data_IF_319095517017
#
_entry.id   IF_319095517017
#
_cell.length_a   1.000
_cell.length_b   1.000
_cell.length_c   1.000
_cell.angle_alpha   90.00
_cell.angle_beta   90.00
_cell.angle_gamma   90.00
#
_symmetry.space_group_name_H-M   'P 1'
#
loop_
_entity.id
_entity.type
_entity.pdbx_description
1 polymer ?
#
# COMPACT_ATOMS: atom_id res chain seq x y z
N UNK A 1 -4.54 8.15 9.46
CA UNK A 1 -5.30 7.38 8.76
C UNK A 1 -6.47 8.68 8.22
N UNK A 2 -6.70 9.34 9.50
CA UNK A 2 -7.05 10.74 9.05
C UNK A 2 -6.92 11.87 8.13
N UNK A 3 -5.66 11.70 9.14
CA UNK A 3 -4.77 13.37 8.73
C UNK A 3 -4.21 12.70 7.18
N UNK A 4 -4.12 11.40 6.81
CA UNK A 4 -3.71 10.88 5.48
C UNK A 4 -5.03 11.03 4.59
N UNK A 5 -5.67 10.73 4.79
CA UNK A 5 -6.92 11.03 3.87
C UNK A 5 -7.26 12.35 3.41
N UNK A 6 -7.02 13.35 4.52
CA UNK A 6 -7.97 14.84 4.29
C UNK A 6 -6.67 15.64 3.91
N UNK A 7 -5.71 15.48 4.42
CA UNK A 7 -4.65 16.68 4.68
C UNK A 7 -3.28 16.04 3.95
N UNK A 8 -2.62 15.02 4.24
CA UNK A 8 -1.43 14.40 3.68
C UNK A 8 -1.58 14.25 2.20
N UNK A 9 -2.46 13.27 1.71
CA UNK A 9 -2.70 12.93 0.51
C UNK A 9 -4.49 12.66 0.17
N UNK A 10 -4.77 13.82 0.21
CA UNK A 10 -6.36 14.04 -0.54
C UNK A 10 -6.82 13.49 -2.13
N UNK A 11 -5.94 14.02 -2.57
CA UNK A 11 -6.05 13.68 -4.35
C UNK A 11 -6.25 12.36 -4.14
N UNK A 12 -5.10 11.51 -3.80
CA UNK A 12 -4.73 9.97 -4.04
C UNK A 12 -5.66 9.49 -3.31
N UNK A 13 -6.09 9.64 -2.26
CA UNK A 13 -6.75 8.58 -1.36
C UNK A 13 -8.03 8.77 -1.24
N UNK A 14 -8.64 9.80 -1.39
CA UNK A 14 -10.33 10.28 -1.45
C UNK A 14 -10.81 10.13 -3.46
N UNK A 15 -9.96 10.26 -4.25
CA UNK A 15 -10.19 10.65 -5.79
C UNK A 15 -9.71 9.94 -6.69
N UNK A 16 -8.43 9.05 -6.14
CA UNK A 16 -7.43 8.85 -6.86
C UNK A 16 -8.32 7.02 -7.07
N UNK A 17 -7.49 6.90 -8.76
CA UNK A 17 -8.19 5.30 -9.25
C UNK A 17 -8.01 4.04 -8.13
N UNK A 18 -8.76 3.18 -8.12
CA UNK A 18 -8.22 1.77 -7.61
C UNK A 18 -7.80 1.22 -9.03
N UNK A 19 -6.75 0.17 -8.61
CA UNK A 19 -5.90 -0.43 -9.37
C UNK A 19 -5.74 -2.02 -7.96
N UNK A 20 -6.41 -3.22 -8.33
CA UNK A 20 -5.77 -3.82 -7.54
C UNK A 20 -4.41 -4.61 -8.24
N UNK A 21 -3.64 -4.90 -7.29
CA UNK A 21 -2.22 -5.53 -7.31
C UNK A 21 -2.38 -7.33 -7.05
N UNK A 22 -2.58 -7.47 -8.30
CA UNK A 22 -2.68 -9.23 -8.85
C UNK A 22 -1.58 -9.85 -8.30
N UNK A 23 -0.94 -11.01 -7.91
CA UNK A 23 0.29 -12.01 -7.29
C UNK A 23 0.49 -11.42 -6.05
N UNK A 24 -0.68 -11.19 -5.26
CA UNK A 24 -0.46 -11.34 -3.76
C UNK A 24 -1.01 -13.02 -3.10
N UNK A 25 -0.29 -13.33 -1.89
CA UNK A 25 -1.13 -14.76 -1.56
C UNK A 25 -2.69 -14.24 -1.42
N UNK A 26 -3.78 -15.24 -0.99
CA UNK A 26 -5.05 -15.16 -1.41
C UNK A 26 -5.27 -14.50 -0.10
N UNK A 27 -5.15 -14.43 1.34
CA UNK A 27 -5.17 -14.07 2.37
C UNK A 27 -4.59 -12.51 2.71
N UNK A 28 -3.76 -12.13 1.50
CA UNK A 28 -3.49 -10.22 0.95
C UNK A 28 -4.30 -9.77 0.32
N UNK A 29 -4.60 -8.63 0.99
CA UNK A 29 -5.11 -7.31 -0.01
C UNK A 29 -4.13 -6.67 -0.32
N UNK A 30 -3.77 -6.48 -1.83
CA UNK A 30 -3.08 -5.53 -1.91
C UNK A 30 -3.60 -4.19 -2.91
N UNK A 31 -3.78 -3.37 -3.34
CA UNK A 31 -4.14 -1.91 -3.81
C UNK A 31 -3.38 -0.85 -3.93
N UNK A 32 -3.54 -0.12 -5.24
CA UNK A 32 -2.78 0.94 -5.54
C UNK A 32 -3.99 2.24 -5.82
N UNK A 33 -3.64 3.19 -4.94
CA UNK A 33 -4.71 4.35 -5.47
C UNK A 33 -3.36 5.03 -5.96
N UNK A 34 -4.52 6.16 -7.32
CA UNK A 34 -3.44 6.92 -7.57
C UNK A 34 -3.88 8.19 -8.26
N UNK A 35 -3.26 8.84 -8.55
CA UNK A 35 -3.58 10.06 -8.76
C UNK A 35 -2.76 10.47 -10.14
N UNK A 36 -2.42 11.97 -10.67
CA UNK A 36 -1.29 12.29 -11.71
C UNK A 36 -0.30 12.18 -11.32
N UNK A 37 0.13 12.70 -9.60
CA UNK A 37 1.23 12.97 -9.43
C UNK A 37 1.64 12.29 -8.18
N UNK A 38 0.79 11.29 -7.91
CA UNK A 38 1.20 10.18 -6.96
C UNK A 38 0.63 9.13 -6.61
N UNK A 39 1.33 7.43 -6.21
CA UNK A 39 0.98 6.42 -6.00
C UNK A 39 1.21 5.81 -4.51
N UNK A 40 -0.21 5.09 -3.69
CA UNK A 40 -0.25 4.76 -2.79
C UNK A 40 -0.60 3.33 -2.74
N UNK A 41 0.22 2.71 -1.94
CA UNK A 41 0.36 1.15 -2.50
C UNK A 41 -0.30 0.54 -0.75
N UNK A 42 -1.62 -0.05 -0.94
CA UNK A 42 -2.11 -0.25 0.34
C UNK A 42 -1.74 -1.89 0.46
N UNK A 43 -1.15 -2.72 1.12
CA UNK A 43 -1.14 -3.90 1.81
C UNK A 43 -1.46 -4.57 2.91
N UNK A 44 -2.67 -5.37 3.42
CA UNK A 44 -3.09 -6.12 4.17
C UNK A 44 -3.01 -7.46 4.63
N UNK A 45 -2.36 -7.83 5.43
CA UNK A 45 -2.83 -9.45 5.43
C UNK A 45 -3.85 -9.57 6.53
N UNK A 46 -4.93 -10.61 5.84
CA UNK A 46 -6.01 -10.22 6.31
C UNK A 46 -6.20 -11.81 7.41
N UNK A 47 -4.93 -12.79 7.70
CA UNK A 47 -5.14 -13.93 8.32
C UNK A 47 -3.84 -13.50 9.78
N UNK A 48 -4.17 -14.41 10.17
CA UNK A 48 -3.09 -14.63 11.85
C UNK A 48 -2.04 -15.42 11.55
N UNK A 49 -1.69 -15.55 10.12
CA UNK A 49 -0.25 -16.30 9.81
C UNK A 49 0.36 -15.26 9.23
N UNK A 50 1.35 -15.54 9.56
CA UNK A 50 2.60 -14.85 8.26
C UNK A 50 2.84 -15.04 6.98
N UNK A 51 2.84 -14.29 6.28
CA UNK A 51 2.62 -14.31 4.97
C UNK A 51 3.86 -13.77 4.37
N UNK A 52 4.37 -14.43 3.41
CA UNK A 52 5.55 -14.15 2.37
C UNK A 52 4.60 -12.68 1.47
N UNK A 53 5.32 -12.16 1.50
CA UNK A 53 5.06 -10.69 0.39
C UNK A 53 6.42 -9.97 -0.04
N UNK A 54 6.65 -9.45 -1.50
CA UNK A 54 7.56 -9.16 -1.65
C UNK A 54 7.21 -7.48 -1.70
N UNK A 55 7.89 -6.57 -0.34
CA UNK A 55 7.33 -5.34 -0.62
C UNK A 55 8.02 -4.03 -1.72
N UNK A 56 6.77 -3.65 -2.56
CA UNK A 56 7.17 -2.44 -3.31
C UNK A 56 8.34 -1.61 -2.99
N UNK A 57 9.05 -0.81 -4.41
CA UNK A 57 9.62 0.22 -3.72
C UNK A 57 8.64 1.40 -3.11
N UNK A 58 9.44 2.15 -2.32
CA UNK A 58 9.14 3.06 -2.01
C UNK A 58 9.03 3.32 -0.64
N UNK A 59 8.17 5.00 0.11
CA UNK A 59 8.80 5.22 1.34
C UNK A 59 7.35 5.01 2.07
N UNK A 60 7.75 3.91 3.51
CA UNK A 60 6.46 3.60 4.40
C UNK A 60 5.99 4.96 5.05
N UNK A 61 4.47 5.33 4.27
CA UNK A 61 3.81 6.28 5.26
C UNK A 61 2.97 5.87 6.51
N UNK A 62 2.72 4.40 6.53
CA UNK A 62 2.22 3.99 7.55
C UNK A 62 2.38 2.38 7.63
N UNK A 63 3.04 2.22 8.97
CA UNK A 63 2.75 0.98 9.53
C UNK A 63 2.15 0.67 10.47
N UNK A 64 1.12 -0.31 10.79
CA UNK A 64 0.78 -0.87 12.15
C UNK A 64 1.82 -1.96 13.09
N UNK A 65 2.86 -2.16 12.19
CA UNK A 65 3.91 -2.78 12.75
C UNK A 65 5.25 -1.61 13.25
N UNK A 66 6.02 -1.55 14.16
CA UNK A 66 7.69 -1.24 14.09
C UNK A 66 8.64 -1.35 13.04
N UNK A 67 8.17 -2.74 12.91
CA UNK A 67 9.42 -3.55 11.64
C UNK A 67 8.57 -3.78 10.95
N UNK A 68 9.24 -3.47 9.52
CA UNK A 68 8.82 -3.83 8.29
C UNK A 68 10.29 -5.04 7.83
N UNK A 69 9.51 -6.04 7.77
CA UNK A 69 10.36 -7.25 7.08
C UNK A 69 10.08 -7.86 5.72
N UNK A 70 10.67 -8.82 5.61
CA UNK A 70 10.79 -9.77 4.31
C UNK A 70 8.82 -10.29 3.83
N UNK A 71 8.55 -10.52 5.57
CA UNK A 71 6.88 -11.16 5.51
C UNK A 71 6.05 -10.25 6.39
N UNK A 72 4.74 -10.56 5.76
CA UNK A 72 3.96 -9.25 6.43
C UNK A 72 3.59 -10.63 7.51
N UNK A 73 3.55 -9.70 9.16
CA UNK A 73 3.07 -10.25 10.34
C UNK A 73 1.48 -10.17 10.23
N UNK A 74 0.97 -11.49 11.41
CA UNK A 74 -0.35 -11.24 11.42
C UNK A 74 -1.35 -9.98 11.63
N UNK A 75 -1.96 -9.68 10.60
CA UNK A 75 -2.61 -8.58 10.73
C UNK A 75 -2.16 -7.42 10.31
N UNK A 76 -0.95 -7.26 9.39
CA UNK A 76 0.00 -6.20 9.15
C UNK A 76 -0.68 -5.55 8.07
N UNK A 77 -0.56 -3.96 8.07
CA UNK A 77 -1.44 -3.05 7.02
C UNK A 77 0.15 -2.18 6.93
N UNK A 78 0.09 -2.10 5.87
CA UNK A 78 1.14 -1.07 5.60
C UNK A 78 0.45 -0.17 4.26
N UNK A 79 1.14 0.82 4.37
CA UNK A 79 0.92 2.03 3.38
C UNK A 79 2.47 2.47 2.92
N UNK A 80 2.18 2.41 1.60
CA UNK A 80 3.57 2.84 0.73
C UNK A 80 2.91 3.85 0.26
N UNK A 81 3.69 4.95 -0.43
CA UNK A 81 4.29 6.06 -1.65
C UNK A 81 5.21 5.59 -2.36
N UNK A 82 4.26 4.60 -3.55
CA UNK A 82 5.57 4.39 -4.41
C UNK A 82 5.49 5.51 -5.74
N UNK A 83 6.60 4.79 -6.49
CA UNK A 83 6.81 6.21 -7.69
C UNK A 83 5.65 6.14 -8.50
N UNK A 84 5.31 7.08 -9.20
CA UNK A 84 4.43 7.29 -10.12
C UNK A 84 5.18 6.77 -11.47
N UNK A 85 4.99 5.39 -11.92
CA UNK A 85 5.38 4.79 -13.68
C UNK A 85 4.46 5.92 -13.78
N UNK A 86 5.22 6.94 -14.74
CA UNK A 86 4.78 7.74 -15.81
C UNK A 86 4.74 6.05 -16.97
N UNK A 87 3.76 5.68 -17.43
CA UNK A 87 3.90 4.88 -18.58
C UNK A 87 4.13 5.61 -19.46
N UNK A 88 5.40 5.19 -20.21
CA UNK A 88 6.64 6.02 -21.46
C UNK A 88 5.72 5.88 -22.50
N UNK A 89 5.38 7.40 -22.91
CA UNK A 89 5.63 7.77 -24.26
C UNK A 89 5.14 6.75 -25.38
#
# INVERSE_FOLDING_TARGET
>A
MIALRNIDFPETLIYGTFTPLEEAAESVIAYARSSATERLISITNLSAKEQPFTLPDGEIVLSNYSNVTSTLKPYQTILIKGCVKNEQI
#
